data_IF_841668095634
#
_entry.id   IF_841668095634
#
_cell.length_a   1.000
_cell.length_b   1.000
_cell.length_c   1.000
_cell.angle_alpha   90.00
_cell.angle_beta   90.00
_cell.angle_gamma   90.00
#
_symmetry.space_group_name_H-M   'P 1'
#
loop_
_entity.id
_entity.type
_entity.pdbx_description
1 polymer ?
#
# COMPACT_ATOMS: atom_id res chain seq x y z
N UNK A 1 15.36 -6.77 9.55
CA UNK A 1 15.89 -6.62 7.46
C UNK A 1 15.65 -5.60 6.99
N UNK A 2 15.83 -4.88 5.72
CA UNK A 2 15.28 -4.01 5.51
C UNK A 2 13.89 -4.37 4.53
N UNK A 3 12.65 -4.02 4.97
CA UNK A 3 11.72 -4.29 3.85
C UNK A 3 10.75 -2.98 3.73
N UNK A 4 9.65 -2.43 3.01
CA UNK A 4 9.00 -1.50 2.51
C UNK A 4 7.87 -1.46 4.25
N UNK A 5 7.36 -2.41 4.01
CA UNK A 5 6.58 -2.60 5.97
C UNK A 5 7.44 -1.74 6.97
N UNK A 6 8.94 -1.82 7.14
CA UNK A 6 9.18 -1.55 8.32
C UNK A 6 9.45 -0.14 8.11
N UNK A 7 9.34 0.76 6.75
CA UNK A 7 9.78 2.07 6.55
C UNK A 7 8.65 2.95 6.20
N UNK A 8 7.54 2.04 6.08
CA UNK A 8 6.90 3.44 5.96
C UNK A 8 5.19 2.04 7.17
N UNK A 9 5.06 3.69 7.64
CA UNK A 9 3.77 3.74 8.64
C UNK A 9 2.66 4.16 8.08
N UNK A 10 1.39 2.54 8.15
CA UNK A 10 0.52 2.50 6.73
C UNK A 10 -0.93 2.21 7.95
N UNK A 11 -2.10 3.23 7.64
CA UNK A 11 -3.01 3.05 8.10
C UNK A 11 -4.62 3.46 7.40
N UNK A 12 -5.45 2.95 7.53
CA UNK A 12 -6.69 3.29 6.86
C UNK A 12 -7.54 4.25 7.98
N UNK A 13 -7.97 5.37 7.54
CA UNK A 13 -8.75 6.11 8.46
C UNK A 13 -10.19 6.16 8.13
N UNK A 14 -11.41 6.28 8.51
CA UNK A 14 -12.52 6.35 8.43
C UNK A 14 -12.64 8.32 8.34
N UNK A 15 -14.05 8.82 7.67
CA UNK A 15 -14.02 10.01 7.30
C UNK A 15 -14.24 10.96 8.54
N UNK A 16 -14.76 9.92 9.64
CA UNK A 16 -15.01 10.95 10.94
C UNK A 16 -13.87 11.10 11.47
N UNK A 17 -12.85 10.13 11.48
CA UNK A 17 -11.49 10.44 12.30
C UNK A 17 -10.43 11.37 11.50
N UNK A 18 -10.50 11.64 10.11
CA UNK A 18 -10.22 12.85 9.60
C UNK A 18 -10.90 14.20 10.14
N UNK A 19 -12.03 13.58 10.05
CA UNK A 19 -12.75 15.72 10.62
C UNK A 19 -11.88 15.62 11.94
N UNK A 20 -11.39 14.82 12.90
CA UNK A 20 -10.93 15.12 13.89
C UNK A 20 -9.58 15.95 14.06
N UNK A 21 -9.07 15.67 13.19
CA UNK A 21 -7.45 16.35 12.30
C UNK A 21 -7.70 17.78 12.21
N UNK A 22 -8.75 18.42 12.33
CA UNK A 22 -9.03 19.99 12.11
C UNK A 22 -8.37 20.14 10.93
N UNK A 23 -7.79 19.47 10.16
CA UNK A 23 -6.84 20.20 9.25
C UNK A 23 -7.39 21.43 8.43
N UNK A 24 -7.01 22.34 7.42
CA UNK A 24 -7.68 23.25 6.39
C UNK A 24 -8.15 23.38 5.84
N UNK A 25 -9.56 24.01 5.51
CA UNK A 25 -10.83 23.28 4.54
C UNK A 25 -10.71 23.29 3.31
N UNK A 26 -9.13 24.11 2.65
CA UNK A 26 -9.16 23.35 1.45
C UNK A 26 -8.01 22.16 1.06
N UNK A 27 -7.49 21.61 2.29
CA UNK A 27 -7.02 20.35 2.37
C UNK A 27 -8.12 19.01 2.15
N UNK A 28 -9.13 19.29 3.04
CA UNK A 28 -10.37 18.76 2.97
C UNK A 28 -10.97 18.61 1.39
N UNK A 29 -11.24 20.17 0.76
CA UNK A 29 -11.39 19.78 -0.57
C UNK A 29 -10.93 19.63 -1.53
N UNK A 30 -9.68 19.38 -1.34
CA UNK A 30 -8.27 18.59 -2.50
C UNK A 30 -8.53 17.06 -2.20
N UNK A 31 -8.94 16.58 -0.73
CA UNK A 31 -9.14 15.14 -0.23
C UNK A 31 -10.33 14.70 -1.32
N UNK A 32 -11.42 15.53 -0.99
CA UNK A 32 -12.51 14.93 -1.32
C UNK A 32 -13.54 14.93 -0.32
N UNK A 33 -13.03 15.07 0.98
CA UNK A 33 -13.87 14.47 2.27
C UNK A 33 -15.09 14.08 2.10
N UNK A 34 -15.76 14.73 2.03
CA UNK A 34 -17.45 14.66 1.59
C UNK A 34 -17.89 13.32 0.83
N UNK A 35 -16.80 13.31 -0.41
CA UNK A 35 -17.37 11.89 -1.30
C UNK A 35 -16.45 10.51 -1.11
N UNK A 36 -15.81 10.53 -0.13
CA UNK A 36 -15.31 8.97 0.38
C UNK A 36 -15.71 9.06 1.92
N UNK A 37 -15.55 7.56 2.28
CA UNK A 37 -15.58 7.01 3.37
C UNK A 37 -14.56 6.85 4.11
N UNK A 38 -13.65 6.36 3.56
CA UNK A 38 -12.16 6.22 4.13
C UNK A 38 -11.05 6.75 2.97
N UNK A 39 -10.20 6.76 4.34
CA UNK A 39 -8.71 7.36 3.95
C UNK A 39 -7.61 6.45 3.71
N UNK A 40 -6.73 6.02 3.39
CA UNK A 40 -5.46 5.46 3.42
C UNK A 40 -4.47 6.55 3.63
N UNK A 41 -4.11 6.59 4.54
CA UNK A 41 -2.75 7.62 4.98
C UNK A 41 -1.59 6.83 5.08
N UNK A 42 -0.46 7.36 4.66
CA UNK A 42 1.15 6.68 4.49
C UNK A 42 2.14 7.64 5.08
N UNK A 43 2.94 7.37 5.56
CA UNK A 43 4.16 8.19 5.83
C UNK A 43 5.38 7.22 5.73
N UNK A 44 6.53 8.11 5.61
CA UNK A 44 7.71 7.59 5.00
C UNK A 44 8.78 8.99 5.34
N UNK A 45 9.75 8.04 6.07
CA UNK A 45 11.11 9.49 6.96
C UNK A 45 11.84 9.22 5.69
N UNK A 46 12.12 10.26 5.26
CA UNK A 46 13.53 10.20 4.43
C UNK A 46 14.84 11.31 5.20
N UNK A 47 15.92 10.50 5.63
CA UNK A 47 17.07 11.05 6.52
C UNK A 47 17.53 12.09 5.32
N UNK A 48 17.89 12.64 5.64
CA UNK A 48 18.69 13.86 4.41
C UNK A 48 19.91 14.30 6.14
N UNK A 49 20.94 14.67 5.52
CA UNK A 49 22.66 15.12 6.24
C UNK A 49 22.01 15.47 7.55
N UNK A 50 21.13 16.85 7.09
CA UNK A 50 20.96 17.83 8.51
C UNK A 50 19.73 17.53 8.90
N UNK A 51 18.41 17.09 8.66
CA UNK A 51 17.08 16.89 8.94
C UNK A 51 16.38 16.27 8.41
N UNK A 52 15.65 15.43 9.34
CA UNK A 52 14.77 14.29 8.99
C UNK A 52 13.34 15.10 8.84
N UNK A 53 12.96 14.71 6.97
CA UNK A 53 11.53 15.03 7.02
C UNK A 53 10.99 14.01 6.35
N UNK A 54 9.47 14.30 7.65
CA UNK A 54 8.64 13.07 7.20
C UNK A 54 7.35 13.66 5.91
N UNK A 55 7.61 12.80 4.98
CA UNK A 55 6.53 12.61 4.21
C UNK A 55 5.11 12.26 4.85
N UNK A 56 3.76 12.48 4.79
CA UNK A 56 3.09 12.13 4.64
C UNK A 56 2.22 12.26 3.18
N UNK A 57 1.44 11.35 3.26
CA UNK A 57 0.58 11.07 1.69
C UNK A 57 -1.04 10.44 2.07
N UNK A 58 -2.07 10.91 1.75
CA UNK A 58 -3.57 10.82 2.77
C UNK A 58 -4.10 10.46 0.93
N UNK A 59 -4.86 9.48 0.49
CA UNK A 59 -5.42 8.84 -0.71
C UNK A 59 -6.60 8.37 -0.42
N UNK A 60 -8.14 9.18 -0.82
CA UNK A 60 -9.45 8.55 -0.46
C UNK A 60 -9.86 7.20 -0.73
N UNK A 61 -9.86 6.27 -0.51
CA UNK A 61 -10.04 5.05 -0.83
C UNK A 61 -11.72 4.74 -0.64
N UNK A 62 -11.81 3.68 -1.54
CA UNK A 62 -13.57 3.05 -2.11
C UNK A 62 -13.77 2.34 -0.82
N UNK A 63 -12.77 1.10 -0.34
CA UNK A 63 -12.74 0.03 0.11
C UNK A 63 -12.16 0.76 2.01
N UNK A 64 -12.67 -0.22 2.67
CA UNK A 64 -11.80 -0.36 4.26
C UNK A 64 -10.52 -1.32 4.18
N UNK A 65 -10.06 -1.26 3.22
CA UNK A 65 -8.95 -2.72 3.05
C UNK A 65 -8.00 -1.90 1.81
N UNK A 66 -6.53 -2.11 2.52
CA UNK A 66 -5.68 -1.85 1.35
C UNK A 66 -4.56 -2.92 1.64
N UNK A 67 -4.33 -3.63 0.52
CA UNK A 67 -3.48 -4.11 0.33
C UNK A 67 -1.69 -4.26 -0.18
N UNK A 68 -0.69 -3.91 0.80
CA UNK A 68 0.59 -4.31 0.10
C UNK A 68 1.45 -5.27 -0.47
N UNK A 69 1.13 -5.17 -1.89
CA UNK A 69 2.09 -6.31 -2.86
C UNK A 69 3.70 -6.18 -2.11
N UNK A 70 4.65 -6.20 -1.48
CA UNK A 70 6.13 -5.73 -1.32
C UNK A 70 6.76 -6.93 -2.29
N UNK A 71 7.67 -6.29 -3.23
CA UNK A 71 7.69 -7.10 -4.10
C UNK A 71 9.33 -7.00 -4.31
N UNK A 72 10.22 -8.21 -3.55
CA UNK A 72 11.96 -7.92 -3.76
C UNK A 72 12.19 -8.32 -5.29
N UNK A 73 13.67 -7.76 -5.52
CA UNK A 73 14.27 -7.50 -7.12
C UNK A 73 15.56 -7.33 -7.11
N UNK A 74 16.45 -8.26 -7.71
CA UNK A 74 17.28 -7.78 -7.78
C UNK A 74 17.81 -6.16 -8.29
N UNK A 75 16.84 -6.02 -9.30
CA UNK A 75 16.65 -4.23 -9.56
C UNK A 75 15.45 -3.83 -10.52
N UNK A 76 14.82 -2.94 -9.75
CA UNK A 76 13.82 -2.35 -10.33
C UNK A 76 14.37 -1.57 -11.57
N UNK A 77 13.66 -2.36 -12.66
CA UNK A 77 13.42 -1.82 -14.17
C UNK A 77 12.55 -1.31 -14.31
N UNK A 78 12.13 -0.21 -14.89
CA UNK A 78 10.68 0.40 -15.44
C UNK A 78 9.90 -0.62 -16.02
N UNK A 79 10.08 -1.61 -16.54
CA UNK A 79 9.13 -2.54 -17.20
C UNK A 79 8.66 -3.48 -16.83
N UNK A 80 9.74 -3.86 -15.55
CA UNK A 80 8.95 -5.12 -14.27
C UNK A 80 7.91 -4.03 -13.34
N UNK A 81 8.14 -3.18 -13.01
CA UNK A 81 7.03 -2.27 -12.46
C UNK A 81 5.67 -2.29 -13.26
N UNK A 82 6.36 -2.01 -14.59
CA UNK A 82 4.71 -1.79 -15.29
C UNK A 82 4.50 -3.09 -15.68
N UNK A 83 4.94 -4.48 -15.73
CA UNK A 83 4.38 -5.46 -15.71
C UNK A 83 3.30 -6.11 -14.62
N UNK A 84 4.45 -5.89 -13.35
CA UNK A 84 3.37 -5.78 -11.78
C UNK A 84 1.95 -5.12 -12.05
N UNK A 85 2.03 -3.90 -12.01
CA UNK A 85 0.92 -3.30 -12.43
C UNK A 85 -0.35 -2.84 -13.38
N UNK A 86 0.19 -4.17 -14.53
CA UNK A 86 -0.50 -4.54 -15.47
C UNK A 86 -1.29 -5.72 -14.91
N UNK A 87 -0.28 -6.80 -14.23
CA UNK A 87 -1.17 -8.12 -13.97
C UNK A 87 -2.07 -7.74 -12.49
N UNK A 88 -2.06 -6.55 -12.06
CA UNK A 88 -2.46 -6.29 -10.41
C UNK A 88 -3.98 -5.68 -11.18
N UNK A 89 -3.59 -4.96 -11.99
CA UNK A 89 -4.74 -3.95 -12.77
C UNK A 89 -5.73 -5.16 -13.23
N UNK A 90 -5.62 -6.27 -13.77
CA UNK A 90 -5.73 -7.06 -14.60
C UNK A 90 -6.95 -7.96 -14.10
N UNK A 91 -6.55 -8.42 -12.48
CA UNK A 91 -7.38 -8.87 -11.26
C UNK A 91 -8.44 -7.54 -10.88
N UNK A 92 -8.58 -6.83 -11.41
CA UNK A 92 -9.51 -5.72 -11.35
C UNK A 92 -9.14 -4.92 -9.63
N UNK A 93 -7.51 -5.00 -9.26
CA UNK A 93 -7.71 -4.31 -8.41
C UNK A 93 -7.50 -2.58 -8.39
N UNK A 94 -8.21 -1.67 -7.42
CA UNK A 94 -7.77 -0.70 -7.41
C UNK A 94 -6.02 -0.09 -7.10
N UNK A 95 -5.29 0.44 -8.01
CA UNK A 95 -4.11 0.69 -7.38
C UNK A 95 -4.45 2.28 -6.77
N UNK A 96 -3.81 2.45 -5.49
CA UNK A 96 -3.72 3.73 -5.05
C UNK A 96 -2.49 4.02 -5.22
N UNK A 97 -1.35 3.85 -5.22
CA UNK A 97 0.27 4.07 -5.28
C UNK A 97 1.28 3.27 -5.37
N UNK A 98 2.58 3.51 -5.81
CA UNK A 98 3.62 2.48 -5.51
C UNK A 98 4.62 3.40 -5.16
N UNK A 99 5.64 2.38 -4.26
CA UNK A 99 6.41 3.14 -4.42
C UNK A 99 8.03 2.25 -4.30
N UNK A 100 9.29 2.88 -3.94
CA UNK A 100 10.13 1.73 -3.80
C UNK A 100 11.39 2.54 -3.90
N UNK A 101 12.44 1.48 -3.23
CA UNK A 101 14.26 1.79 -3.03
C UNK A 101 14.96 0.53 -3.33
N UNK A 102 16.31 0.74 -3.14
CA UNK A 102 17.38 0.19 -3.41
C UNK A 102 18.54 -0.21 -2.07
N UNK A 103 18.53 -1.29 -1.80
CA UNK A 103 19.50 -0.87 -0.22
C UNK A 103 20.63 -1.68 -0.65
N UNK A 104 20.45 -2.33 -1.93
CA UNK A 104 22.20 -1.86 -2.77
C UNK A 104 22.10 -2.37 -4.18
N UNK A 105 22.63 -2.80 -4.97
CA UNK A 105 22.50 -2.70 -6.43
C UNK A 105 22.11 -3.72 -6.97
N UNK A 106 22.16 -4.72 -6.05
CA UNK A 106 21.48 -5.74 -6.74
C UNK A 106 20.09 -6.48 -5.41
N UNK A 107 19.80 -5.53 -4.57
CA UNK A 107 18.63 -5.32 -3.68
C UNK A 107 18.00 -4.27 -4.03
N UNK A 108 16.81 -4.71 -4.46
CA UNK A 108 15.86 -4.00 -4.77
C UNK A 108 14.08 -3.67 -3.74
N UNK A 109 13.87 -3.15 -3.66
CA UNK A 109 12.19 -3.42 -3.16
C UNK A 109 11.81 -2.27 -3.77
N UNK A 110 10.24 -3.03 -4.48
CA UNK A 110 8.97 -2.01 -4.57
C UNK A 110 8.01 -2.57 -4.40
N UNK A 111 6.73 -1.64 -3.47
CA UNK A 111 5.57 -1.85 -3.18
C UNK A 111 4.20 -1.18 -4.29
N UNK A 112 3.70 -2.05 -4.07
CA UNK A 112 1.93 -1.46 -5.19
C UNK A 112 0.64 -1.68 -3.91
N UNK A 113 0.36 -0.18 -3.35
CA UNK A 113 -0.51 -0.22 -2.33
C UNK A 113 -1.98 -0.49 -3.18
N UNK A 114 -2.71 -1.16 -3.28
CA UNK A 114 -4.21 -1.97 -3.42
C UNK A 114 -5.12 -1.67 -2.71
N UNK A 115 -6.55 -1.04 -3.23
CA UNK A 115 -7.92 -1.25 -2.61
C UNK A 115 -8.34 -2.90 -3.16
N UNK A 116 -8.33 -3.69 -2.47
CA UNK A 116 -8.85 -5.02 -2.53
C UNK A 116 -10.07 -5.65 -1.61
N UNK A 117 -11.29 -5.64 -2.32
CA UNK A 117 -12.53 -6.05 -1.76
C UNK A 117 -11.78 -7.26 -0.63
N UNK A 118 -12.57 -7.15 0.48
CA UNK A 118 -12.28 -8.27 1.53
C UNK A 118 -12.67 -10.17 1.14
N UNK A 119 -13.18 -10.17 0.16
CA UNK A 119 -13.65 -11.59 -0.50
C UNK A 119 -12.43 -11.98 -1.06
N UNK A 120 -11.62 -11.39 -1.94
CA UNK A 120 -10.11 -11.93 -2.80
C UNK A 120 -9.43 -12.38 -2.34
N UNK A 121 -8.99 -13.49 -3.07
CA UNK A 121 -7.71 -13.99 -2.83
C UNK A 121 -6.62 -13.96 -3.46
N UNK A 122 -5.80 -13.67 -2.55
CA UNK A 122 -4.36 -12.36 -3.65
C UNK A 122 -3.64 -13.92 -3.83
N UNK A 123 -3.70 -15.48 -3.30
CA UNK A 123 -2.92 -16.06 -3.59
C UNK A 123 -2.62 -15.84 -5.24
N UNK A 124 -3.84 -16.38 -6.34
CA UNK A 124 -3.34 -16.42 -7.68
C UNK A 124 -2.59 -14.73 -8.24
N UNK A 125 -2.85 -14.12 -7.91
CA UNK A 125 -2.14 -12.74 -8.25
C UNK A 125 -0.54 -12.85 -7.36
N UNK A 126 -0.42 -13.58 -6.23
CA UNK A 126 1.49 -13.97 -5.83
C UNK A 126 1.82 -14.76 -7.08
N UNK A 127 1.12 -15.39 -7.32
CA UNK A 127 1.38 -16.75 -8.25
C UNK A 127 2.44 -16.17 -9.50
N UNK A 128 1.26 -15.03 -10.62
CA UNK A 128 1.27 -14.40 -11.31
C UNK A 128 3.04 -13.53 -10.99
N UNK A 129 2.58 -12.65 -10.49
CA UNK A 129 3.78 -12.30 -10.34
C UNK A 129 5.01 -12.50 -10.15
N UNK A 130 4.96 -13.80 -9.29
CA UNK A 130 6.01 -14.42 -9.00
C UNK A 130 6.57 -15.27 -9.94
N UNK A 131 5.94 -15.52 -11.45
CA UNK A 131 6.46 -15.83 -12.53
C UNK A 131 7.47 -14.44 -13.35
N UNK A 132 6.97 -13.65 -13.06
CA UNK A 132 7.71 -12.13 -13.47
C UNK A 132 9.19 -12.18 -13.40
N UNK A 133 10.14 -12.27 -14.54
CA UNK A 133 11.82 -12.23 -14.48
C UNK A 133 11.85 -11.48 -13.33
N UNK A 134 13.22 -11.84 -12.71
CA UNK A 134 13.72 -11.17 -11.84
C UNK A 134 13.01 -10.20 -10.11
N UNK A 135 11.88 -11.10 -9.99
CA UNK A 135 11.84 -11.25 -8.91
C UNK A 135 11.80 -11.92 -7.53
N UNK A 136 12.44 -12.13 -6.17
CA UNK A 136 12.71 -12.98 -5.75
C UNK A 136 11.97 -13.50 -4.89
N UNK A 137 11.13 -12.19 -4.80
CA UNK A 137 10.21 -12.93 -3.21
C UNK A 137 8.81 -11.69 -3.44
N UNK A 138 8.38 -11.94 -3.13
CA UNK A 138 6.59 -11.52 -2.42
C UNK A 138 5.92 -11.29 -1.14
N UNK A 139 5.90 -10.44 -0.56
CA UNK A 139 4.78 -10.34 0.86
C UNK A 139 3.78 -9.50 0.63
N UNK A 140 2.96 -10.28 1.08
CA UNK A 140 1.84 -9.15 1.12
C UNK A 140 1.28 -8.63 2.75
N UNK A 141 0.92 -6.97 2.73
CA UNK A 141 0.76 -6.42 4.07
C UNK A 141 -0.85 -6.18 3.99
N UNK A 142 -1.41 -6.21 4.86
CA UNK A 142 -3.20 -6.04 4.85
C UNK A 142 -3.28 -4.58 5.67
N UNK A 143 -3.74 -3.59 5.58
CA UNK A 143 -4.07 -2.41 6.07
C UNK A 143 -5.85 -2.31 6.30
N UNK A 144 -6.18 -2.25 7.23
CA UNK A 144 -7.61 -1.92 7.42
C UNK A 144 -7.99 -0.85 8.97
N UNK A 145 -9.13 -0.34 8.79
CA UNK A 145 -9.37 0.83 10.23
C UNK A 145 -9.85 0.23 11.66
N UNK A 146 -9.51 0.45 12.51
CA UNK A 146 -9.63 -0.28 13.73
C UNK A 146 -11.26 -0.64 13.57
N UNK A 147 -11.63 -1.99 13.64
CA UNK A 147 -12.59 -2.21 13.91
C UNK A 147 -13.91 -2.84 12.12
N UNK A 148 -12.53 -2.49 11.13
CA UNK A 148 -13.26 -2.75 10.19
C UNK A 148 -13.42 -4.22 9.29
N UNK A 149 -12.04 -5.03 9.50
CA UNK A 149 -11.37 -6.37 9.24
C UNK A 149 -11.23 -7.40 10.89
N UNK A 150 -12.49 -7.60 11.46
CA UNK A 150 -11.82 -8.63 12.52
C UNK A 150 -11.98 -10.19 11.74
N UNK A 151 -10.49 -10.11 11.47
CA UNK A 151 -10.73 -11.15 10.93
C UNK A 151 -11.19 -12.72 11.97
N UNK A 152 -12.54 -12.85 11.17
CA UNK A 152 -13.52 -14.19 11.92
C UNK A 152 -12.49 -15.46 12.53
N UNK A 153 -11.98 -15.47 13.75
CA UNK A 153 -11.33 -16.26 14.64
C UNK A 153 -11.72 -17.96 13.52
N UNK A 154 -10.35 -18.45 12.84
CA UNK A 154 -10.73 -20.06 12.41
C UNK A 154 -11.70 -20.74 13.95
N UNK A 155 -12.82 -20.92 12.69
CA UNK A 155 -13.65 -22.49 13.66
C UNK A 155 -12.84 -23.37 14.10
N UNK A 156 -13.32 -23.60 15.06
CA UNK A 156 -12.42 -25.17 15.45
C UNK A 156 -13.08 -26.17 14.66
N UNK A 157 -12.19 -26.89 14.62
CA UNK A 157 -12.39 -28.23 13.87
C UNK A 157 -13.28 -29.25 14.98
#
# INVERSE_FOLDING_TARGET
>A
MADIASRFHANVYRRKDIKEWNLPTNIYEQIKLEAYEYFFLVSSIEKKSDDNHIHFSLYPIQENTVHLFEIQAQKIVPQLLTNALILIKEEGFNIISSTGFCTSHSNCYFGIFTSIDCEFQVEEIILRLSNLERIDNIKVYAFSCEGCCELKPPRPK
#
